data_IF_851799751860
#
_entry.id   IF_851799751860
#
_cell.length_a   1.000
_cell.length_b   1.000
_cell.length_c   1.000
_cell.angle_alpha   90.00
_cell.angle_beta   90.00
_cell.angle_gamma   90.00
#
_symmetry.space_group_name_H-M   'P 1'
#
loop_
_entity.id
_entity.type
_entity.pdbx_description
1 polymer ?
#
# COMPACT_ATOMS: atom_id res chain seq x y z
N UNK A 1 15.62 -12.86 2.86
CA UNK A 1 16.43 -12.07 3.47
C UNK A 1 17.43 -12.55 4.56
N UNK A 2 17.21 -13.29 4.76
CA UNK A 2 18.55 -13.96 5.97
C UNK A 2 19.90 -13.91 4.86
N UNK A 3 19.96 -13.93 3.73
CA UNK A 3 20.47 -14.39 2.77
C UNK A 3 21.31 -12.93 2.40
N UNK A 4 20.47 -12.06 2.53
CA UNK A 4 21.10 -10.62 1.60
C UNK A 4 21.19 -9.99 3.09
N UNK A 5 20.60 -10.39 4.53
CA UNK A 5 21.23 -9.83 5.86
C UNK A 5 20.61 -10.57 6.72
N UNK A 6 21.80 -10.83 7.27
CA UNK A 6 21.27 -11.69 9.09
C UNK A 6 20.83 -10.98 10.11
N UNK A 7 21.15 -9.88 9.96
CA UNK A 7 20.44 -8.87 10.97
C UNK A 7 19.22 -8.59 10.27
N UNK A 8 18.70 -8.13 9.27
CA UNK A 8 17.67 -8.01 8.66
C UNK A 8 16.62 -8.85 9.08
N UNK A 9 17.25 -10.27 8.55
CA UNK A 9 16.61 -11.26 8.77
C UNK A 9 15.84 -11.58 10.70
N UNK A 10 17.01 -11.03 11.59
CA UNK A 10 16.46 -10.95 12.82
C UNK A 10 15.56 -10.24 12.96
N UNK A 11 15.37 -9.27 12.65
CA UNK A 11 14.68 -7.76 12.77
C UNK A 11 13.14 -8.37 12.27
N UNK A 12 13.27 -8.60 11.16
CA UNK A 12 12.05 -9.54 10.20
C UNK A 12 11.25 -10.59 11.83
N UNK A 13 11.71 -11.18 12.10
CA UNK A 13 11.74 -12.52 13.43
C UNK A 13 10.71 -11.80 14.27
N UNK A 14 11.22 -10.61 14.74
CA UNK A 14 10.72 -9.56 16.18
C UNK A 14 9.48 -8.88 15.52
N UNK A 15 9.58 -8.73 14.02
CA UNK A 15 8.58 -7.77 13.71
C UNK A 15 7.42 -8.74 13.78
N UNK A 16 7.48 -10.12 12.53
CA UNK A 16 6.61 -11.16 12.63
C UNK A 16 6.05 -11.52 13.78
N UNK A 17 6.71 -11.59 15.28
CA UNK A 17 5.71 -11.81 16.51
C UNK A 17 4.72 -10.69 16.90
N UNK A 18 5.88 -9.44 16.39
CA UNK A 18 5.06 -8.25 16.83
C UNK A 18 3.39 -8.10 16.26
N UNK A 19 3.81 -8.29 14.97
CA UNK A 19 2.28 -7.85 13.88
C UNK A 19 1.44 -9.39 14.32
N UNK A 20 1.95 -10.81 14.35
CA UNK A 20 0.71 -11.48 15.12
C UNK A 20 0.04 -10.66 16.35
N UNK A 21 1.11 -10.64 17.40
CA UNK A 21 0.42 -10.05 18.77
C UNK A 21 -0.39 -9.36 18.39
N UNK A 22 -0.22 -7.77 17.78
CA UNK A 22 -1.52 -6.77 17.24
C UNK A 22 -2.65 -7.57 16.39
N UNK A 23 -2.29 -8.15 15.49
CA UNK A 23 -3.49 -8.81 14.64
C UNK A 23 -4.56 -10.11 16.25
N UNK A 24 -3.70 -10.81 16.41
CA UNK A 24 -4.60 -11.35 18.10
C UNK A 24 -5.03 -10.42 18.56
N UNK A 25 -4.57 -9.20 19.04
CA UNK A 25 -4.95 -7.93 19.86
C UNK A 25 -6.44 -7.59 18.82
N UNK A 26 -6.27 -6.88 18.01
CA UNK A 26 -7.48 -6.90 16.84
C UNK A 26 -8.40 -7.75 16.75
N UNK A 27 -8.09 -8.90 16.91
CA UNK A 27 -9.29 -9.76 16.44
C UNK A 27 -10.08 -10.45 18.02
N UNK A 28 -9.14 -9.90 19.57
CA UNK A 28 -9.54 -10.06 20.66
C UNK A 28 -10.41 -8.71 21.04
N UNK A 29 -9.87 -7.60 20.93
CA UNK A 29 -10.99 -6.59 21.07
C UNK A 29 -11.93 -6.20 20.14
N UNK A 30 -12.26 -6.88 18.72
CA UNK A 30 -13.31 -6.78 17.91
C UNK A 30 -14.41 -8.27 18.48
N UNK A 31 -13.73 -8.86 18.89
CA UNK A 31 -14.42 -10.26 19.48
C UNK A 31 -16.19 -9.95 20.34
N UNK A 32 -16.09 -9.38 20.53
CA UNK A 32 -17.33 -8.93 21.63
C UNK A 32 -18.25 -8.09 20.95
N UNK A 33 -17.22 -6.89 20.56
CA UNK A 33 -17.75 -5.43 19.88
C UNK A 33 -18.12 -5.46 18.13
N UNK A 34 -17.78 -6.16 17.44
CA UNK A 34 -17.78 -6.56 16.07
C UNK A 34 -17.38 -5.28 15.60
N UNK A 35 -16.97 -5.70 14.17
CA UNK A 35 -16.28 -4.21 13.46
C UNK A 35 -17.28 -2.92 13.00
N UNK A 36 -18.33 -2.97 13.43
CA UNK A 36 -19.51 -1.97 14.16
C UNK A 36 -19.20 -0.75 14.69
N UNK A 37 -18.46 -1.33 15.79
CA UNK A 37 -17.68 0.00 16.49
C UNK A 37 -16.47 1.02 15.75
N UNK A 38 -15.78 0.15 14.23
CA UNK A 38 -15.22 1.14 13.82
C UNK A 38 -16.20 2.22 12.72
N UNK A 39 -17.35 1.78 12.36
CA UNK A 39 -18.38 2.98 11.67
C UNK A 39 -18.69 3.66 12.71
N UNK A 40 -18.84 3.81 13.84
CA UNK A 40 -19.12 4.84 14.58
C UNK A 40 -17.73 5.61 15.15
N UNK A 41 -16.73 5.17 14.56
CA UNK A 41 -15.84 6.33 14.88
C UNK A 41 -14.88 6.21 13.78
N UNK A 42 -15.91 6.65 12.98
CA UNK A 42 -15.21 7.39 11.80
C UNK A 42 -14.43 8.34 11.36
N UNK A 43 -14.88 9.57 12.01
CA UNK A 43 -14.30 10.67 11.81
C UNK A 43 -12.85 10.68 12.88
N UNK A 44 -13.13 10.22 14.18
CA UNK A 44 -11.96 9.81 14.81
C UNK A 44 -11.01 8.68 14.09
N UNK A 45 -11.30 7.96 13.55
CA UNK A 45 -10.27 7.09 12.64
C UNK A 45 -9.41 8.21 11.92
N UNK A 46 -10.51 8.55 11.09
CA UNK A 46 -9.71 9.50 9.89
C UNK A 46 -8.76 10.52 10.81
N UNK A 47 -9.10 11.35 11.88
CA UNK A 47 -8.41 12.62 12.15
C UNK A 47 -7.16 11.60 12.58
N UNK A 48 -6.91 10.53 13.41
CA UNK A 48 -5.86 9.25 13.64
C UNK A 48 -5.05 8.85 12.60
N UNK A 49 -5.44 8.61 11.24
CA UNK A 49 -5.17 8.76 10.34
C UNK A 49 -3.77 9.58 9.75
N UNK A 50 -4.96 10.75 9.21
CA UNK A 50 -4.17 12.06 9.15
C UNK A 50 -2.86 12.38 10.04
N UNK A 51 -3.24 12.01 11.33
CA UNK A 51 -2.25 12.41 12.25
C UNK A 51 -0.86 11.52 12.04
N UNK A 52 -0.91 10.62 11.66
CA UNK A 52 -0.15 9.11 11.31
C UNK A 52 0.27 9.89 10.05
N UNK A 53 -0.43 10.72 8.69
CA UNK A 53 0.43 11.03 7.93
C UNK A 53 1.30 12.24 8.25
N UNK A 54 0.73 12.62 9.17
CA UNK A 54 1.84 14.23 9.89
C UNK A 54 2.69 13.84 10.21
N UNK A 55 3.07 12.72 11.40
CA UNK A 55 4.30 12.30 12.31
C UNK A 55 5.46 12.53 11.60
N UNK A 56 5.65 12.03 10.53
CA UNK A 56 6.61 12.36 9.63
C UNK A 56 7.63 13.66 9.70
N UNK A 57 6.56 14.71 9.17
CA UNK A 57 6.48 15.92 9.81
C UNK A 57 7.55 16.63 11.13
N UNK A 58 7.39 15.89 11.71
CA UNK A 58 7.50 16.57 13.43
C UNK A 58 9.11 16.88 13.29
N UNK A 59 9.14 17.95 13.74
CA UNK A 59 10.81 18.51 13.78
C UNK A 59 11.75 17.35 14.24
N UNK A 60 12.85 17.79 14.52
CA UNK A 60 13.84 17.35 15.12
C UNK A 60 14.11 17.80 16.53
N UNK A 61 15.00 17.03 17.54
CA UNK A 61 14.86 17.33 18.58
C UNK A 61 13.49 17.01 19.74
N UNK A 62 12.76 16.25 19.27
CA UNK A 62 11.62 15.83 19.82
C UNK A 62 11.85 14.16 20.20
N UNK A 63 11.71 13.36 21.16
CA UNK A 63 11.86 12.28 21.99
C UNK A 63 11.37 11.19 20.41
N UNK A 64 10.20 12.20 19.99
CA UNK A 64 9.29 11.28 18.47
C UNK A 64 9.70 12.56 17.27
N UNK A 65 10.69 12.00 16.37
CA UNK A 65 11.10 12.45 15.30
C UNK A 65 10.80 11.85 13.80
N UNK A 66 10.41 12.72 12.59
CA UNK A 66 10.73 12.53 11.71
C UNK A 66 11.87 12.28 11.57
N UNK A 67 12.32 11.22 10.65
CA UNK A 67 13.41 10.22 9.99
C UNK A 67 13.71 10.83 8.19
N UNK A 68 14.46 11.41 7.69
CA UNK A 68 14.56 11.37 6.37
C UNK A 68 15.43 10.16 5.68
N UNK A 69 14.91 9.12 5.25
CA UNK A 69 15.82 8.13 4.30
C UNK A 69 15.50 8.09 2.93
N UNK A 70 16.92 7.91 2.35
CA UNK A 70 16.77 8.25 0.61
C UNK A 70 15.83 9.67 0.02
N UNK A 71 16.30 10.51 0.79
CA UNK A 71 15.40 11.79 0.58
C UNK A 71 13.89 12.32 0.61
N UNK A 72 13.47 11.36 1.01
CA UNK A 72 11.94 11.13 1.51
C UNK A 72 12.06 10.94 3.49
N UNK A 73 10.79 11.76 3.87
CA UNK A 73 10.59 11.91 5.06
C UNK A 73 9.40 10.90 5.18
N UNK A 74 9.34 9.53 5.51
CA UNK A 74 8.49 8.61 5.60
C UNK A 74 8.34 8.02 6.94
N UNK A 75 9.92 8.36 7.41
CA UNK A 75 9.65 7.16 8.88
C UNK A 75 9.85 8.02 10.37
N UNK A 76 9.13 7.64 11.10
CA UNK A 76 9.07 7.78 12.49
C UNK A 76 10.34 7.22 13.64
N UNK A 77 11.42 7.63 14.06
CA UNK A 77 11.73 7.17 14.88
C UNK A 77 11.36 7.90 16.25
N UNK A 78 11.72 6.72 17.63
CA UNK A 78 10.95 6.92 18.34
C UNK A 78 12.58 6.76 19.64
N UNK A 79 12.66 7.69 20.22
CA UNK A 79 14.14 7.57 21.03
C UNK A 79 13.42 7.25 22.59
N UNK A 80 13.57 6.11 23.10
CA UNK A 80 12.96 5.77 24.39
C UNK A 80 14.16 5.76 25.33
N UNK A 81 14.11 7.04 26.62
CA UNK A 81 15.09 7.47 27.38
C UNK A 81 15.39 6.21 28.31
N UNK A 82 16.91 5.70 28.42
CA UNK A 82 17.62 4.59 29.33
C UNK A 82 17.49 3.38 28.42
N UNK A 83 16.88 3.35 27.43
CA UNK A 83 17.16 2.34 26.62
C UNK A 83 17.88 2.93 24.89
N UNK A 84 19.11 1.94 25.22
CA UNK A 84 20.37 2.64 23.65
C UNK A 84 19.49 2.12 22.40
N UNK A 85 18.27 2.00 22.28
CA UNK A 85 17.75 1.65 20.63
C UNK A 85 16.35 2.43 20.30
N UNK A 86 17.10 2.93 19.00
CA UNK A 86 15.77 3.57 18.51
C UNK A 86 14.92 2.41 17.82
N UNK A 87 13.65 3.05 18.03
CA UNK A 87 12.15 2.10 16.71
C UNK A 87 12.03 3.04 16.26
N UNK A 88 11.74 2.54 14.42
CA UNK A 88 11.95 2.80 13.51
C UNK A 88 10.51 2.43 13.36
N UNK A 89 9.12 3.17 12.75
CA UNK A 89 8.26 2.70 12.24
C UNK A 89 8.01 3.55 10.97
N UNK A 90 6.79 3.17 10.27
CA UNK A 90 6.42 3.92 8.44
C UNK A 90 5.14 4.22 9.07
N UNK A 91 4.78 5.26 9.80
CA UNK A 91 3.21 5.62 9.72
C UNK A 91 2.08 5.79 8.84
N UNK A 92 2.63 6.26 7.50
CA UNK A 92 1.92 5.80 6.16
C UNK A 92 1.26 4.04 6.24
N UNK A 93 1.68 3.06 6.69
CA UNK A 93 1.62 1.91 6.91
C UNK A 93 -0.08 1.58 7.40
N UNK A 94 0.03 2.48 8.33
CA UNK A 94 -0.95 2.09 9.27
C UNK A 94 -2.16 3.31 8.99
N UNK A 95 -1.67 4.10 8.55
CA UNK A 95 -2.49 5.59 7.77
C UNK A 95 -3.76 5.13 6.65
N UNK A 96 -2.99 4.05 6.30
CA UNK A 96 -3.72 3.58 4.62
C UNK A 96 -4.72 2.66 4.84
N UNK A 97 -4.49 2.11 6.13
CA UNK A 97 -5.97 1.07 7.29
C UNK A 97 -6.93 1.74 7.46
N UNK A 98 -6.23 2.91 8.23
CA UNK A 98 -7.45 3.61 8.47
C UNK A 98 -8.10 4.50 7.73
N UNK A 99 -8.01 5.12 6.81
CA UNK A 99 -8.70 5.94 5.73
C UNK A 99 -9.26 4.83 5.40
N UNK A 100 -9.63 3.57 4.81
CA UNK A 100 -9.48 2.89 4.47
C UNK A 100 -10.99 2.12 5.06
N UNK A 101 -10.96 2.08 6.64
CA UNK A 101 -11.90 2.26 7.79
C UNK A 101 -13.06 3.34 7.46
N UNK A 102 -12.18 4.72 7.22
CA UNK A 102 -13.11 5.41 7.06
C UNK A 102 -13.94 6.04 5.80
N UNK A 103 -13.04 5.94 4.63
CA UNK A 103 -14.27 5.18 3.78
C UNK A 103 -15.03 4.39 3.10
N UNK A 104 -15.13 3.29 3.76
CA UNK A 104 -15.66 2.23 3.67
C UNK A 104 -17.12 2.61 4.36
N UNK A 105 -16.74 3.68 6.09
CA UNK A 105 -17.92 3.69 6.51
C UNK A 105 -19.00 4.73 6.12
N UNK A 106 -18.32 5.73 4.79
CA UNK A 106 -18.44 6.94 5.10
C UNK A 106 -19.68 6.39 3.56
N UNK A 107 -18.72 5.71 2.80
CA UNK A 107 -19.47 4.88 1.43
C UNK A 107 -20.45 4.47 1.90
N UNK A 108 -20.64 4.17 2.89
CA UNK A 108 -22.20 2.80 3.48
C UNK A 108 -23.32 3.48 3.56
N UNK A 109 -22.90 4.94 3.99
CA UNK A 109 -23.96 5.62 4.69
C UNK A 109 -24.42 6.85 3.14
N UNK A 110 -23.51 6.67 2.35
CA UNK A 110 -23.35 8.21 0.81
C UNK A 110 -23.42 7.29 -0.10
N UNK A 111 -23.13 6.03 -0.38
CA UNK A 111 -23.28 5.85 -1.92
C UNK A 111 -24.35 6.02 -2.99
N UNK A 112 -25.97 5.60 -2.20
CA UNK A 112 -26.68 6.20 -2.99
C UNK A 112 -27.02 7.45 -3.34
N UNK A 113 -26.41 8.34 -2.09
CA UNK A 113 -26.20 9.70 -3.41
C UNK A 113 -25.57 10.17 -4.42
N UNK A 114 -24.15 8.93 -4.05
CA UNK A 114 -23.31 9.24 -4.97
C UNK A 114 -23.32 8.87 -6.10
N UNK A 115 -24.10 7.59 -6.27
CA UNK A 115 -24.72 6.93 -7.38
C UNK A 115 -26.01 7.72 -7.72
N UNK A 116 -26.63 8.34 -7.66
CA UNK A 116 -27.27 9.43 -7.85
C UNK A 116 -27.05 10.56 -9.06
N UNK A 117 -27.50 10.47 -10.22
CA UNK A 117 -27.15 11.55 -10.82
C UNK A 117 -27.90 12.78 -11.00
N UNK A 118 -27.54 13.38 -10.42
CA UNK A 118 -28.27 15.01 -10.61
C UNK A 118 -28.02 15.74 -12.17
N UNK A 119 -27.06 15.64 -12.48
CA UNK A 119 -26.63 16.76 -14.14
C UNK A 119 -26.18 15.67 -14.77
N UNK A 120 -26.36 16.25 -16.06
CA UNK A 120 -25.77 15.70 -17.16
C UNK A 120 -24.60 16.52 -17.75
N UNK A 121 -23.79 16.42 -18.17
CA UNK A 121 -22.71 17.36 -18.47
C UNK A 121 -22.13 16.51 -19.71
N UNK A 122 -23.37 17.48 -21.21
CA UNK A 122 -22.97 16.19 -22.19
C UNK A 122 -23.12 14.55 -22.45
N UNK A 123 -22.28 13.54 -22.59
CA UNK A 123 -22.10 11.92 -22.49
C UNK A 123 -22.07 11.63 -21.13
N UNK A 124 -21.55 12.68 -20.04
CA UNK A 124 -20.95 12.24 -18.87
C UNK A 124 -22.57 12.75 -17.63
N UNK A 125 -22.38 11.94 -17.11
CA UNK A 125 -23.83 11.94 -15.80
C UNK A 125 -22.73 11.82 -14.63
N UNK A 126 -22.71 13.67 -13.61
CA UNK A 126 -21.49 13.83 -13.03
C UNK A 126 -22.85 13.84 -11.67
N UNK A 127 -22.32 12.96 -10.26
CA UNK A 127 -22.89 12.86 -9.05
C UNK A 127 -22.81 14.46 -8.38
N UNK A 128 -23.67 14.52 -7.13
CA UNK A 128 -23.30 15.96 -7.13
C UNK A 128 -22.20 16.22 -6.24
N UNK A 129 -21.54 17.45 -6.24
CA UNK A 129 -20.37 17.75 -5.78
C UNK A 129 -20.45 17.46 -3.79
N UNK A 130 -21.63 18.20 -3.73
CA UNK A 130 -22.02 18.49 -2.39
C UNK A 130 -21.41 16.67 -1.53
N UNK A 131 -21.94 15.69 -2.44
CA UNK A 131 -21.47 14.59 -1.39
C UNK A 131 -20.53 14.18 -1.80
N UNK A 132 -19.99 14.11 -2.35
CA UNK A 132 -18.41 13.93 -2.99
C UNK A 132 -17.35 15.15 -1.87
N UNK A 133 -17.92 16.21 -1.09
CA UNK A 133 -17.29 16.99 -0.50
C UNK A 133 -16.29 16.41 1.00
N UNK A 134 -16.56 15.60 1.62
CA UNK A 134 -15.41 14.89 3.10
C UNK A 134 -14.51 13.80 1.96
N UNK A 135 -14.88 13.06 1.16
CA UNK A 135 -14.07 12.28 0.47
C UNK A 135 -12.68 12.96 0.09
N UNK A 136 -13.71 14.06 -0.78
CA UNK A 136 -12.55 14.63 -1.43
C UNK A 136 -11.37 15.56 -0.69
N UNK A 137 -11.78 15.86 0.36
CA UNK A 137 -11.06 16.76 1.50
C UNK A 137 -9.91 15.32 2.06
N UNK A 138 -10.26 14.65 2.15
CA UNK A 138 -9.56 13.65 2.95
C UNK A 138 -8.73 12.97 2.05
N UNK A 139 -9.25 12.93 1.24
CA UNK A 139 -8.13 12.56 -0.37
C UNK A 139 -6.79 13.44 -0.63
N UNK A 140 -7.73 14.88 -0.87
CA UNK A 140 -7.03 15.80 -0.88
C UNK A 140 -5.45 16.11 0.29
N UNK A 141 -6.60 16.30 1.50
CA UNK A 141 -5.18 16.05 2.60
C UNK A 141 -4.34 15.48 2.92
N UNK A 142 -4.56 14.10 2.31
CA UNK A 142 -3.48 12.80 2.26
C UNK A 142 -3.08 13.06 1.00
N UNK A 143 -3.62 13.38 0.16
CA UNK A 143 -2.35 13.66 -1.08
C UNK A 143 -1.25 14.69 -0.90
N UNK A 144 -2.07 15.53 -0.37
CA UNK A 144 -1.04 17.28 0.20
C UNK A 144 -0.23 16.34 1.00
N UNK A 145 0.28 16.27 1.98
CA UNK A 145 0.76 15.16 2.81
C UNK A 145 2.17 14.52 2.24
N UNK A 146 1.30 13.66 1.45
CA UNK A 146 2.52 12.53 0.78
C UNK A 146 3.38 12.88 -0.37
N UNK A 147 2.98 13.85 -1.18
CA UNK A 147 3.76 14.96 -2.48
C UNK A 147 4.62 15.56 -1.58
N UNK A 148 4.85 16.68 -0.05
CA UNK A 148 4.98 16.86 0.47
C UNK A 148 6.70 16.02 1.56
N UNK A 149 6.24 14.82 1.61
CA UNK A 149 6.50 13.54 1.88
C UNK A 149 7.54 13.01 1.06
N UNK A 150 7.18 13.47 -0.48
CA UNK A 150 8.13 13.11 -1.62
C UNK A 150 7.61 11.01 -1.88
N UNK A 151 6.46 11.05 -1.16
CA UNK A 151 6.26 9.69 -1.36
C UNK A 151 5.52 9.32 -2.83
N UNK A 152 5.77 9.07 -3.49
CA UNK A 152 5.16 8.96 -4.81
C UNK A 152 4.34 7.52 -4.65
N UNK A 153 4.92 6.31 -4.71
CA UNK A 153 3.91 4.90 -3.67
C UNK A 153 3.36 5.19 -3.13
N UNK A 154 3.20 5.65 -2.22
CA UNK A 154 2.05 5.96 -1.54
C UNK A 154 0.95 6.49 -1.82
N UNK A 155 1.25 7.56 -2.67
CA UNK A 155 0.46 8.68 -3.46
C UNK A 155 -0.27 8.03 -4.30
N UNK A 156 0.54 7.08 -5.35
CA UNK A 156 -0.63 6.36 -6.58
C UNK A 156 -1.45 5.41 -5.71
N UNK A 157 -0.64 4.50 -4.42
CA UNK A 157 -1.74 3.50 -3.82
C UNK A 157 -3.07 4.47 -3.53
N UNK A 158 -2.58 5.04 -2.55
CA UNK A 158 -3.55 5.80 -2.60
C UNK A 158 -4.71 6.15 -2.91
N UNK A 159 -4.37 6.98 -4.29
CA UNK A 159 -5.46 7.64 -5.26
C UNK A 159 -6.33 6.42 -5.76
N UNK A 160 -5.54 5.58 -6.04
CA UNK A 160 -6.46 4.05 -7.10
C UNK A 160 -6.54 3.51 -5.94
N UNK A 161 -6.74 3.50 -4.68
CA UNK A 161 -7.27 2.86 -3.77
C UNK A 161 -8.99 3.84 -3.43
N UNK A 162 -8.90 5.08 -3.69
CA UNK A 162 -10.18 6.02 -3.77
C UNK A 162 -10.84 5.77 -4.71
N UNK A 163 -10.59 5.96 -5.80
CA UNK A 163 -11.02 5.52 -7.19
C UNK A 163 -11.66 3.93 -7.24
N UNK A 164 -10.87 3.32 -6.54
CA UNK A 164 -11.14 1.56 -6.59
C UNK A 164 -12.47 2.17 -5.31
N UNK A 165 -12.27 2.49 -4.70
CA UNK A 165 -13.33 2.40 -3.27
C UNK A 165 -14.98 2.77 -3.94
N UNK A 166 -14.65 4.13 -4.39
CA UNK A 166 -15.96 4.88 -5.21
C UNK A 166 -16.62 3.85 -6.39
N UNK A 167 -15.56 3.03 -7.22
CA UNK A 167 -16.10 2.54 -8.11
C UNK A 167 -17.01 1.22 -7.21
N UNK A 168 -16.37 0.47 -6.37
CA UNK A 168 -17.23 -0.40 -5.34
C UNK A 168 -17.94 0.17 -5.08
N UNK A 169 -18.22 1.10 -4.48
CA UNK A 169 -19.72 1.69 -3.71
C UNK A 169 -20.67 2.08 -4.63
N UNK A 170 -20.31 2.86 -5.71
CA UNK A 170 -21.35 3.52 -6.60
C UNK A 170 -21.33 2.38 -7.91
N UNK A 171 -20.76 1.55 -8.33
CA UNK A 171 -20.62 0.95 -9.73
C UNK A 171 -20.58 1.88 -10.89
N UNK A 172 -19.97 2.92 -10.62
CA UNK A 172 -20.05 3.83 -11.63
C UNK A 172 -18.51 3.93 -12.39
N UNK A 173 -18.24 3.57 -13.92
CA UNK A 173 -17.16 3.31 -14.82
C UNK A 173 -16.69 4.94 -14.55
N UNK A 174 -17.88 6.27 -14.66
CA UNK A 174 -16.95 7.63 -14.35
C UNK A 174 -15.99 7.93 -13.24
N UNK A 175 -16.19 7.13 -12.31
CA UNK A 175 -14.76 7.35 -11.29
C UNK A 175 -13.74 6.38 -11.64
N UNK A 176 -13.53 5.79 -12.48
CA UNK A 176 -12.32 4.75 -13.12
C UNK A 176 -12.36 5.59 -14.23
N UNK A 177 -12.98 6.27 -14.86
CA UNK A 177 -12.51 6.71 -16.36
C UNK A 177 -11.78 8.41 -15.59
N UNK A 178 -12.53 8.66 -15.04
CA UNK A 178 -11.50 10.33 -14.11
C UNK A 178 -10.91 10.08 -13.74
N UNK A 179 -10.95 9.10 -12.44
CA UNK A 179 -9.82 8.80 -12.08
C UNK A 179 -8.69 8.37 -12.86
N UNK A 180 -8.65 8.22 -13.69
CA UNK A 180 -7.41 7.12 -15.06
C UNK A 180 -6.91 8.46 -15.69
N UNK A 181 -7.72 9.54 -16.18
CA UNK A 181 -7.55 10.65 -16.85
C UNK A 181 -7.00 11.40 -15.88
N UNK A 182 -7.16 11.76 -14.89
CA UNK A 182 -6.89 12.69 -13.31
C UNK A 182 -5.33 12.08 -13.17
N UNK A 183 -5.14 10.72 -12.97
CA UNK A 183 -3.46 10.12 -13.08
C UNK A 183 -2.55 10.07 -14.03
N UNK A 184 -3.25 10.40 -14.75
CA UNK A 184 -2.18 10.75 -16.46
C UNK A 184 -2.04 12.15 -16.17
N UNK A 185 -2.48 13.01 -15.81
CA UNK A 185 -2.25 14.17 -15.77
C UNK A 185 -1.90 15.15 -14.46
N UNK A 186 -2.08 14.47 -13.48
CA UNK A 186 -1.11 14.34 -12.25
C UNK A 186 0.22 13.67 -12.50
N UNK A 187 0.62 12.86 -13.28
CA UNK A 187 1.83 11.65 -13.59
C UNK A 187 2.40 12.39 -14.59
N UNK A 188 1.80 13.64 -15.60
CA UNK A 188 2.57 14.71 -16.11
C UNK A 188 3.33 15.50 -15.63
N UNK A 189 2.30 16.24 -14.51
CA UNK A 189 2.33 17.43 -14.20
C UNK A 189 3.43 16.89 -13.11
N UNK A 190 3.39 16.02 -12.73
CA UNK A 190 4.61 15.26 -11.71
C UNK A 190 5.91 15.78 -12.37
N UNK A 191 5.95 14.66 -13.40
CA UNK A 191 6.93 14.97 -14.08
C UNK A 191 7.98 16.02 -14.52
N UNK A 192 6.87 17.15 -14.94
CA UNK A 192 7.25 18.35 -15.00
C UNK A 192 7.75 18.86 -14.22
N UNK A 193 7.76 18.61 -12.94
CA UNK A 193 7.95 19.36 -11.70
C UNK A 193 8.63 19.01 -10.86
N UNK A 194 8.73 17.53 -10.84
CA UNK A 194 9.98 16.88 -9.80
C UNK A 194 11.14 15.95 -10.55
N UNK A 195 12.40 16.84 -10.50
CA UNK A 195 13.51 15.85 -11.02
C UNK A 195 13.47 14.40 -10.45
N UNK A 196 13.26 13.69 -9.47
CA UNK A 196 13.18 12.60 -9.00
C UNK A 196 11.96 11.49 -9.43
N UNK A 197 11.19 12.62 -10.13
CA UNK A 197 10.01 11.73 -10.67
C UNK A 197 10.28 11.48 -12.09
N UNK A 198 11.51 12.44 -12.65
CA UNK A 198 11.62 12.27 -14.35
C UNK A 198 13.08 11.31 -14.05
N UNK A 199 13.70 11.19 -12.99
CA UNK A 199 14.77 9.90 -13.12
C UNK A 199 14.19 8.53 -13.23
N UNK A 200 12.85 8.46 -12.03
CA UNK A 200 12.32 7.27 -12.09
C UNK A 200 11.41 6.95 -13.29
N UNK A 201 11.01 7.79 -14.55
CA UNK A 201 10.52 7.82 -15.42
C UNK A 201 11.84 7.47 -16.86
N UNK A 202 12.63 8.23 -17.01
CA UNK A 202 13.86 7.86 -17.24
C UNK A 202 14.20 6.24 -17.12
N UNK A 203 14.68 5.93 -16.17
CA UNK A 203 14.97 4.79 -15.68
C UNK A 203 13.84 3.56 -16.13
N UNK A 204 12.77 3.59 -16.40
CA UNK A 204 11.66 3.07 -16.58
C UNK A 204 11.44 3.02 -17.75
N UNK A 205 11.95 4.06 -18.50
CA UNK A 205 11.77 3.92 -20.18
C UNK A 205 13.23 3.56 -20.89
N UNK A 206 14.12 3.63 -20.05
CA UNK A 206 15.47 2.90 -20.96
C UNK A 206 16.33 3.00 -19.34
N UNK A 207 16.66 1.94 -18.85
CA UNK A 207 17.38 1.47 -17.66
C UNK A 207 18.90 1.35 -18.18
N UNK A 208 18.91 1.14 -19.82
CA UNK A 208 20.30 0.53 -20.21
C UNK A 208 21.15 2.02 -20.06
N UNK A 209 20.08 3.52 -20.65
CA UNK A 209 21.09 4.63 -20.91
C UNK A 209 21.52 4.93 -20.05
N UNK A 210 21.72 4.76 -18.64
CA UNK A 210 22.04 4.81 -17.09
C UNK A 210 22.87 4.09 -16.01
N UNK A 211 23.23 2.77 -16.57
CA UNK A 211 23.53 1.58 -15.92
C UNK A 211 24.29 1.79 -14.42
N UNK A 212 24.76 2.51 -14.94
CA UNK A 212 25.48 2.93 -13.13
C UNK A 212 25.17 3.95 -12.22
N UNK A 213 23.94 4.83 -13.12
CA UNK A 213 23.05 5.44 -11.97
C UNK A 213 21.99 5.00 -12.22
N UNK A 214 20.73 6.24 -12.45
CA UNK A 214 19.17 5.58 -12.15
C UNK A 214 18.62 4.44 -12.32
N UNK A 215 19.20 4.02 -13.84
CA UNK A 215 19.15 2.55 -14.19
C UNK A 215 19.66 1.49 -13.71
N UNK A 216 20.59 0.95 -12.66
CA UNK A 216 21.58 0.30 -11.54
C UNK A 216 20.50 -0.49 -11.32
N UNK A 217 19.64 -0.03 -10.31
CA UNK A 217 18.66 -1.07 -9.64
C UNK A 217 17.77 -1.85 -10.43
N UNK A 218 16.93 -1.49 -11.79
CA UNK A 218 16.09 -2.16 -12.42
C UNK A 218 16.84 -3.20 -13.64
N UNK A 219 18.83 -2.57 -13.83
CA UNK A 219 19.22 -3.42 -14.59
C UNK A 219 19.90 -4.74 -13.83
N UNK A 220 19.95 -4.58 -12.67
CA UNK A 220 20.63 -5.91 -11.85
C UNK A 220 19.53 -6.60 -11.77
N UNK A 221 18.03 -5.95 -11.03
CA UNK A 221 16.50 -6.76 -10.99
C UNK A 221 16.25 -7.38 -12.53
N UNK A 222 16.04 -6.89 -13.54
CA UNK A 222 16.28 -7.47 -14.72
C UNK A 222 17.45 -8.55 -15.42
N UNK A 223 18.78 -8.72 -14.74
CA UNK A 223 19.61 -9.67 -14.77
C UNK A 223 19.40 -10.80 -13.82
N UNK A 224 18.74 -10.40 -12.79
CA UNK A 224 18.35 -11.98 -11.81
C UNK A 224 17.45 -12.43 -11.50
N UNK A 225 16.11 -11.86 -13.10
CA UNK A 225 15.42 -12.29 -13.03
C UNK A 225 15.57 -13.37 -14.28
N UNK A 226 16.19 -12.58 -15.43
CA UNK A 226 16.88 -13.54 -16.12
C UNK A 226 17.28 -14.82 -16.17
N UNK A 227 18.62 -14.47 -14.84
CA UNK A 227 19.06 -15.81 -14.29
C UNK A 227 18.83 -16.74 -14.48
N UNK A 228 17.15 -16.68 -13.04
CA UNK A 228 16.76 -17.83 -12.53
C UNK A 228 16.11 -18.62 -13.65
N UNK A 229 15.57 -18.24 -15.41
CA UNK A 229 14.87 -18.90 -15.90
C UNK A 229 14.10 -19.67 -15.78
N UNK A 230 13.51 -20.84 -16.06
CA UNK A 230 12.61 -21.88 -15.33
C UNK A 230 12.48 -22.18 -14.15
N UNK A 231 13.69 -22.69 -13.39
CA UNK A 231 13.85 -23.42 -12.43
C UNK A 231 14.31 -22.51 -11.06
N UNK A 232 14.88 -22.02 -11.43
CA UNK A 232 15.92 -20.66 -10.43
C UNK A 232 17.12 -21.45 -10.11
N UNK A 233 18.25 -20.48 -9.76
CA UNK A 233 20.00 -21.04 -9.44
C UNK A 233 19.60 -22.01 -8.33
N UNK A 234 18.74 -22.06 -7.75
CA UNK A 234 18.53 -22.80 -6.49
C UNK A 234 18.39 -21.96 -5.14
N UNK A 235 17.63 -22.31 -4.04
CA UNK A 235 17.46 -21.29 -2.82
C UNK A 235 19.06 -21.26 -2.22
N UNK A 236 19.27 -19.84 -1.83
CA UNK A 236 20.52 -19.39 -0.97
C UNK A 236 21.48 -19.06 -2.14
N UNK A 237 21.80 -19.82 -3.74
CA UNK A 237 22.87 -20.03 -4.80
C UNK A 237 22.44 -18.63 -5.70
N UNK A 238 21.39 -17.86 -5.61
CA UNK A 238 21.25 -16.74 -5.99
C UNK A 238 22.50 -15.63 -5.86
N UNK A 239 22.33 -14.31 -6.22
CA UNK A 239 22.95 -13.28 -5.81
C UNK A 239 22.39 -12.15 -5.22
N UNK A 240 21.58 -12.46 -4.63
CA UNK A 240 20.74 -11.01 -4.30
C UNK A 240 21.20 -9.74 -3.81
N UNK A 241 22.88 -9.77 -3.63
CA UNK A 241 23.30 -9.07 -2.93
C UNK A 241 23.97 -7.90 -3.81
N UNK A 242 23.57 -8.02 -4.95
CA UNK A 242 24.24 -7.56 -6.27
C UNK A 242 22.80 -6.51 -6.66
N UNK A 243 21.93 -6.87 -6.16
CA UNK A 243 20.33 -5.92 -6.66
C UNK A 243 20.28 -4.96 -5.13
N UNK A 244 20.33 -3.70 -5.62
CA UNK A 244 19.73 -2.68 -4.44
C UNK A 244 18.70 -2.89 -3.96
N UNK A 245 18.28 -2.87 -2.58
CA UNK A 245 17.15 -2.95 -2.54
C UNK A 245 16.34 -4.08 -2.55
N UNK A 246 17.09 -5.49 -2.24
CA UNK A 246 16.67 -6.70 -2.91
C UNK A 246 16.09 -7.06 -1.67
N UNK A 247 16.13 -6.50 -0.02
CA UNK A 247 15.01 -7.16 0.86
C UNK A 247 14.04 -6.55 1.10
N UNK A 248 13.54 -5.40 0.24
CA UNK A 248 12.68 -4.53 0.21
C UNK A 248 11.91 -4.37 -1.45
N UNK A 249 11.95 -3.31 -2.15
CA UNK A 249 11.40 -2.85 -3.13
C UNK A 249 11.73 -4.00 -4.30
N UNK A 250 12.89 -4.58 -4.50
CA UNK A 250 13.07 -5.78 -5.07
C UNK A 250 13.03 -7.26 -5.14
N UNK A 251 12.35 -7.84 -3.31
CA UNK A 251 12.54 -8.96 -3.39
C UNK A 251 11.53 -10.17 -4.50
N UNK A 252 10.44 -9.46 -5.21
CA UNK A 252 10.61 -10.61 -6.31
C UNK A 252 11.54 -10.92 -7.29
N UNK A 253 12.62 -10.04 -7.75
CA UNK A 253 13.52 -10.19 -8.11
C UNK A 253 14.38 -11.34 -7.76
N UNK A 254 14.63 -10.83 -6.47
CA UNK A 254 15.86 -12.40 -5.42
C UNK A 254 14.76 -13.37 -5.54
N UNK A 255 13.30 -13.73 -5.42
CA UNK A 255 12.65 -14.67 -5.46
C UNK A 255 12.61 -15.02 -7.14
N UNK A 256 12.71 -14.20 -7.75
CA UNK A 256 12.76 -15.29 -9.39
C UNK A 256 14.38 -15.89 -9.65
N UNK A 257 15.44 -15.41 -9.10
CA UNK A 257 16.52 -15.34 -8.90
C UNK A 257 16.44 -16.86 -9.04
N UNK A 258 16.28 -17.00 -7.71
CA UNK A 258 16.25 -18.32 -6.68
C UNK A 258 15.38 -19.24 -7.30
N UNK A 259 13.95 -19.09 -7.33
CA UNK A 259 12.63 -20.01 -7.74
C UNK A 259 12.60 -19.92 -9.03
N UNK A 260 12.94 -19.49 -9.80
CA UNK A 260 12.73 -18.98 -11.29
C UNK A 260 11.14 -18.71 -11.94
N UNK A 261 11.03 -18.86 -12.99
CA UNK A 261 9.57 -18.58 -13.15
C UNK A 261 8.35 -19.68 -12.21
N UNK A 262 8.65 -20.49 -11.90
CA UNK A 262 7.87 -21.34 -10.95
C UNK A 262 7.55 -20.80 -9.96
N UNK A 263 8.71 -20.19 -9.18
CA UNK A 263 8.31 -19.58 -8.27
C UNK A 263 7.76 -18.10 -8.16
N UNK A 264 8.04 -17.69 -9.22
CA UNK A 264 7.79 -16.28 -9.63
C UNK A 264 6.39 -16.62 -9.93
N UNK A 265 5.23 -17.43 -10.38
CA UNK A 265 4.20 -17.70 -10.51
C UNK A 265 2.94 -17.91 -9.27
N UNK A 266 4.51 -19.28 -8.55
CA UNK A 266 3.59 -19.32 -7.09
C UNK A 266 3.43 -17.73 -6.38
N UNK A 267 4.35 -17.76 -6.09
CA UNK A 267 3.99 -15.79 -5.66
C UNK A 267 2.49 -14.87 -6.13
N UNK A 268 2.42 -15.12 -7.21
CA UNK A 268 1.53 -14.62 -8.27
C UNK A 268 0.09 -14.98 -7.81
N UNK A 269 0.08 -16.31 -7.85
CA UNK A 269 -0.99 -16.82 -7.42
C UNK A 269 -1.10 -16.98 -6.21
N UNK A 270 -0.32 -16.53 -5.13
CA UNK A 270 -0.40 -16.74 -4.05
C UNK A 270 -1.31 -15.30 -3.26
N UNK A 271 -1.10 -14.14 -4.21
CA UNK A 271 -1.91 -13.05 -3.83
C UNK A 271 -3.34 -12.81 -4.78
N UNK A 272 -3.04 -13.21 -5.64
CA UNK A 272 -4.35 -13.96 -6.67
C UNK A 272 -5.67 -14.41 -5.77
N UNK A 273 -4.32 -15.65 -5.10
CA UNK A 273 -5.94 -16.29 -4.07
C UNK A 273 -6.03 -15.49 -2.68
N UNK A 274 -5.58 -14.59 -2.36
CA UNK A 274 -5.27 -13.85 -1.14
C UNK A 274 -6.49 -12.76 -1.55
N UNK A 275 -6.15 -12.35 -2.28
CA UNK A 275 -7.34 -11.04 -2.89
C UNK A 275 -9.03 -11.43 -3.04
N UNK A 276 -8.69 -13.05 -4.18
CA UNK A 276 -9.95 -13.69 -4.90
C UNK A 276 -10.84 -13.82 -3.18
N UNK A 277 -10.03 -14.39 -1.90
CA UNK A 277 -10.70 -14.68 -1.00
C UNK A 277 -11.52 -13.69 -0.57
N UNK A 278 -10.59 -12.35 -0.25
CA UNK A 278 -10.59 -11.28 0.22
C UNK A 278 -12.29 -10.57 -0.59
N UNK A 279 -11.99 -10.14 -1.42
CA UNK A 279 -13.12 -9.75 -2.59
C UNK A 279 -14.37 -10.67 -2.38
N UNK A 280 -13.69 -11.98 -1.90
CA UNK A 280 -15.22 -13.00 -2.06
C UNK A 280 -15.78 -12.84 -0.26
N UNK A 281 -15.27 -12.58 0.62
CA UNK A 281 -16.01 -12.38 1.94
C UNK A 281 -16.69 -10.71 1.38
N UNK A 282 -16.10 -9.50 0.74
CA UNK A 282 -16.67 -8.30 0.65
C UNK A 282 -18.27 -8.83 -0.27
N UNK A 283 -18.09 -9.68 -1.18
CA UNK A 283 -19.36 -10.13 -2.01
C UNK A 283 -20.20 -11.23 -1.54
N UNK A 284 -20.10 -11.47 -0.38
CA UNK A 284 -20.61 -12.45 0.73
C UNK A 284 -21.76 -11.48 1.66
N UNK A 285 -21.06 -10.73 2.13
CA UNK A 285 -20.93 -8.91 3.00
C UNK A 285 -22.77 -8.84 2.60
N UNK A 286 -23.61 -8.93 3.34
CA UNK A 286 -24.95 -8.41 3.72
C UNK A 286 -24.68 -6.60 4.31
N UNK A 287 -23.97 -6.66 4.83
CA UNK A 287 -24.18 -5.18 5.66
C UNK A 287 -23.03 -4.25 5.06
N UNK A 288 -23.43 -3.29 3.86
CA UNK A 288 -22.38 -2.32 3.20
C UNK A 288 -21.56 -1.92 4.27
N UNK A 289 -21.07 -1.43 5.19
CA UNK A 289 -20.07 -1.49 5.78
C UNK A 289 -19.42 -2.36 5.61
N UNK A 290 -19.67 -3.59 6.19
CA UNK A 290 -18.52 -4.84 6.05
C UNK A 290 -17.97 -5.31 4.77
N UNK A 291 -18.98 -5.09 3.71
CA UNK A 291 -19.05 -5.33 2.40
C UNK A 291 -17.64 -3.93 1.82
N UNK A 292 -17.79 -2.76 1.96
CA UNK A 292 -16.73 -1.61 1.61
C UNK A 292 -15.47 -1.85 2.23
N UNK A 293 -15.64 -2.65 3.58
CA UNK A 293 -14.27 -2.35 4.49
C UNK A 293 -13.58 -3.82 3.59
N UNK A 294 -14.49 -4.86 2.82
CA UNK A 294 -13.17 -6.19 2.96
C UNK A 294 -12.80 -5.84 1.28
N UNK A 295 -13.76 -5.50 1.09
CA UNK A 295 -13.74 -4.73 -0.61
C UNK A 295 -12.33 -3.71 -0.66
N UNK A 296 -12.80 -2.87 0.55
CA UNK A 296 -11.19 -1.98 0.22
C UNK A 296 -10.05 -2.42 0.83
N UNK A 297 -10.17 -3.23 1.92
CA UNK A 297 -8.70 -3.87 2.30
C UNK A 297 -8.07 -4.75 1.38
N UNK A 298 -9.21 -5.74 0.87
CA UNK A 298 -8.53 -6.75 -0.32
C UNK A 298 -7.98 -6.03 -1.28
N UNK A 299 -8.62 -4.58 -1.71
CA UNK A 299 -7.68 -3.89 -2.68
C UNK A 299 -6.54 -3.20 -2.48
N UNK A 300 -6.68 -2.76 -0.84
CA UNK A 300 -5.00 -2.63 -0.59
C UNK A 300 -3.88 -3.39 -1.00
N UNK A 301 -3.97 -4.45 -0.55
CA UNK A 301 -3.21 -5.86 -0.77
C UNK A 301 -3.06 -5.82 -2.53
N UNK A 302 -3.80 -5.74 -3.29
CA UNK A 302 -4.42 -6.10 -4.86
C UNK A 302 -3.32 -5.07 -5.41
N UNK A 303 -3.50 -3.60 -4.82
CA UNK A 303 -3.14 -2.22 -5.56
C UNK A 303 -1.37 -2.33 -5.21
N UNK A 304 -1.06 -2.36 -3.93
CA UNK A 304 0.14 -2.04 -3.52
C UNK A 304 0.91 -3.85 -4.10
N UNK A 305 0.17 -5.32 -4.17
CA UNK A 305 0.80 -6.16 -5.08
C UNK A 305 1.36 -5.89 -6.73
N UNK A 306 -0.01 -5.41 -7.29
CA UNK A 306 0.11 -4.71 -8.42
C UNK A 306 0.92 -4.10 -8.53
N UNK A 307 1.33 -2.85 -7.94
CA UNK A 307 2.05 -1.55 -8.23
C UNK A 307 3.87 -2.05 -7.91
N UNK A 308 4.00 -2.69 -7.10
CA UNK A 308 5.18 -3.41 -6.78
C UNK A 308 5.68 -3.85 -8.25
N UNK A 309 4.82 -5.40 -8.21
CA UNK A 309 5.14 -6.62 -9.18
C UNK A 309 5.45 -5.70 -10.06
N UNK A 310 4.18 -4.85 -10.70
CA UNK A 310 4.48 -3.64 -11.87
C UNK A 310 5.80 -3.05 -12.07
N UNK A 311 6.12 -2.72 -10.89
CA UNK A 311 7.72 -1.78 -10.85
C UNK A 311 8.84 -2.83 -11.23
N UNK A 312 9.08 -3.85 -10.78
CA UNK A 312 9.70 -4.56 -10.75
C UNK A 312 9.80 -5.73 -12.56
N UNK A 313 8.84 -6.05 -12.72
CA UNK A 313 8.48 -6.50 -14.08
C UNK A 313 8.49 -5.26 -15.13
N UNK A 314 9.39 -4.14 -14.58
CA UNK A 314 8.74 -3.09 -15.62
C UNK A 314 7.60 -2.28 -16.28
N UNK A 315 6.35 -2.75 -16.12
CA UNK A 315 5.12 -2.26 -16.84
C UNK A 315 4.85 -1.40 -15.89
N UNK A 316 5.90 -0.70 -15.30
CA UNK A 316 5.01 0.20 -14.39
C UNK A 316 6.50 1.18 -13.93
N UNK A 317 6.77 2.16 -13.54
CA UNK A 317 7.88 2.89 -12.75
C UNK A 317 8.21 2.63 -11.33
N UNK A 318 9.23 2.42 -11.00
CA UNK A 318 9.48 1.66 -9.49
C UNK A 318 9.24 2.95 -8.55
N UNK A 319 8.04 2.64 -7.69
CA UNK A 319 7.62 3.12 -6.73
C UNK A 319 8.35 3.64 -5.10
N UNK A 320 9.14 2.30 -4.90
CA UNK A 320 9.44 2.06 -3.46
C UNK A 320 8.65 1.77 -2.49
N UNK A 321 7.36 0.85 -2.46
CA UNK A 321 6.61 0.18 -1.88
C UNK A 321 7.43 -0.96 -1.38
N UNK A 322 6.76 -1.60 -0.47
CA UNK A 322 7.00 -3.29 0.11
C UNK A 322 6.17 -4.22 -0.36
N UNK A 323 6.39 -5.07 -0.96
CA UNK A 323 5.59 -6.17 -1.50
C UNK A 323 4.85 -6.95 0.09
N UNK A 324 3.58 -6.97 -0.08
CA UNK A 324 2.99 -7.28 1.44
C UNK A 324 3.46 -8.67 1.80
N UNK A 325 3.69 -8.67 2.96
CA UNK A 325 4.24 -10.21 3.96
C UNK A 325 5.44 -10.90 3.29
N UNK A 326 6.47 -9.93 1.84
CA UNK A 326 7.23 -10.48 1.70
C UNK A 326 8.51 -9.66 1.55
N UNK A 327 8.34 -8.35 1.68
CA UNK A 327 9.17 -7.27 2.16
C UNK A 327 9.81 -7.47 3.36
N UNK A 328 10.76 -7.35 3.38
CA UNK A 328 11.06 -6.53 4.79
C UNK A 328 10.53 -5.18 5.53
N UNK A 329 10.04 -5.36 6.38
CA UNK A 329 9.63 -4.28 6.67
C UNK A 329 8.57 -4.31 8.16
N UNK A 330 9.17 -4.02 8.84
CA UNK A 330 8.03 -4.44 10.23
C UNK A 330 6.66 -3.50 9.83
N UNK A 331 6.84 -2.02 9.80
CA UNK A 331 5.51 -1.72 9.56
C UNK A 331 4.26 -1.91 8.97
N UNK A 332 5.01 -2.48 7.56
CA UNK A 332 3.76 -3.04 6.76
C UNK A 332 3.41 -4.40 6.63
N UNK A 333 4.35 -5.16 7.68
CA UNK A 333 3.84 -6.49 8.28
C UNK A 333 2.77 -6.40 9.20
N UNK A 334 2.49 -5.60 10.33
CA UNK A 334 1.79 -5.21 11.04
C UNK A 334 0.57 -4.72 10.67
N UNK A 335 0.91 -3.57 9.54
CA UNK A 335 -0.81 -3.59 8.22
C UNK A 335 -1.02 -4.40 7.98
N UNK A 336 -0.84 -5.29 7.11
CA UNK A 336 -1.37 -6.21 6.35
C UNK A 336 -1.41 -7.18 7.18
N UNK A 337 -0.65 -8.06 8.43
CA UNK A 337 -1.69 -8.73 9.49
C UNK A 337 -2.83 -8.04 10.22
N UNK A 338 -3.20 -6.61 10.54
CA UNK A 338 -4.25 -6.19 10.61
C UNK A 338 -4.96 -6.12 9.87
N UNK A 339 -4.96 -5.79 8.52
CA UNK A 339 -6.09 -6.33 6.92
C UNK A 339 -6.56 -7.71 7.09
N UNK A 340 -5.72 -8.60 7.20
CA UNK A 340 -5.80 -9.85 7.24
C UNK A 340 -6.82 -10.43 8.77
N UNK A 341 -6.78 -9.72 10.12
CA UNK A 341 -7.38 -9.52 11.34
C UNK A 341 -8.91 -9.13 10.76
N UNK A 342 -8.31 -8.21 10.35
CA UNK A 342 -9.94 -7.32 9.92
C UNK A 342 -10.92 -8.33 8.96
N UNK A 343 -10.13 -8.45 8.03
CA UNK A 343 -11.01 -9.68 7.06
C UNK A 343 -11.46 -10.84 7.73
N UNK A 344 -11.06 -11.68 8.29
CA UNK A 344 -11.11 -12.54 9.27
C UNK A 344 -12.18 -12.41 9.91
N UNK A 345 -12.37 -11.29 10.80
CA UNK A 345 -13.27 -10.99 11.42
C UNK A 345 -14.65 -10.51 10.73
N UNK A 346 -14.40 -9.90 9.26
CA UNK A 346 -15.71 -9.69 8.74
C UNK A 346 -16.74 -11.10 8.18
N UNK A 347 -15.38 -12.19 7.53
CA UNK A 347 -15.68 -12.99 7.89
C UNK A 347 -16.51 -14.15 8.87
N UNK A 348 -15.98 -13.93 9.88
CA UNK A 348 -16.72 -14.40 10.90
C UNK A 348 -18.03 -13.59 11.15
N UNK A 349 -18.16 -12.57 11.17
CA UNK A 349 -19.57 -11.97 11.47
C UNK A 349 -20.62 -11.90 10.38
N UNK A 350 -20.30 -12.98 9.45
CA UNK A 350 -21.34 -12.94 8.00
C UNK A 350 -21.65 -14.48 8.22
N UNK A 351 -20.76 -15.40 8.86
CA UNK A 351 -21.60 -16.57 9.45
C UNK A 351 -21.77 -16.85 10.48
N UNK A 352 -21.89 -15.96 11.07
CA UNK A 352 -22.76 -16.04 12.49
C UNK A 352 -24.03 -15.43 12.75
#
# INVERSE_FOLDING_TARGET
IYRIDGDLAAIQRWSMLVAAGVGSGVLWVLRDVGVSILRRYRYVILAIGVAFLLMPLLPDGLPIRGATVNGSRLWVRIEVPGLDRIFSFQPGEIAKVLIVVFLASYLAERADAMAAVDRTFGPFRIPEPRNLGPVLIAAASAFLILIYQRDLGASLLLFALFVTMLYLATGRSFYVISGAALAVVGGVAAYAAFDHVQRRVEAWIDPFADIQGAGYQTVQGLFAMGSGSLTGSGLGLGRPDLIPAAATDFIFAAIAEEMGLAGSIAVLAGFALLVAAGFGIAIRSKDRFRKYLAGGLSAVIALQAFIILGGVLRLLPITGLTLPFMSYGGSSLVANVVIIALLLRVSHEERA
#
